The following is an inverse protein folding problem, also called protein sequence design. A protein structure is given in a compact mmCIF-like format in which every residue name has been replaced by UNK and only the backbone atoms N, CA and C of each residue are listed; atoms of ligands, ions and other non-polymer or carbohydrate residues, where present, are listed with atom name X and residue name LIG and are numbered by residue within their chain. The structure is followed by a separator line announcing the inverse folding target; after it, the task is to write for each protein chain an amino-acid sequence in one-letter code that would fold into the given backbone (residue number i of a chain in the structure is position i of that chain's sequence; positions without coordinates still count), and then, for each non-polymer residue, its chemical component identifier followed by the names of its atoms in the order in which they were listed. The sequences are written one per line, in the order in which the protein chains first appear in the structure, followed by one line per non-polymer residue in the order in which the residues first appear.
data_IF_037982363091
#
_entry.id   IF_037982363091
#
_cell.length_a   1.000
_cell.length_b   1.000
_cell.length_c   1.000
_cell.angle_alpha   90.00
_cell.angle_beta   90.00
_cell.angle_gamma   90.00
#
_symmetry.space_group_name_H-M   'P 1'
#
loop_
_entity.id
_entity.type
_entity.pdbx_description
1 polymer ?
#
# COMPACT_ATOMS: atom_id res chain seq x y z
N UNK A 1 -25.01 -4.66 -15.65
CA UNK A 1 -24.15 -4.91 -16.07
C UNK A 1 -23.12 -3.86 -16.58
N UNK A 2 -22.21 -3.40 -16.63
CA UNK A 2 -20.97 -2.80 -17.26
C UNK A 2 -20.23 -2.80 -18.03
N UNK A 3 -20.23 -2.24 -19.74
CA UNK A 3 -19.43 -2.15 -20.67
C UNK A 3 -18.34 -1.16 -20.54
N UNK A 4 -17.39 -1.56 -20.77
CA UNK A 4 -16.23 -0.26 -21.22
C UNK A 4 -15.46 -0.41 -22.15
N UNK A 5 -15.67 0.61 -22.83
CA UNK A 5 -15.16 0.88 -24.45
C UNK A 5 -14.12 1.67 -24.39
N UNK A 6 -12.83 1.67 -25.48
CA UNK A 6 -12.06 1.96 -25.85
C UNK A 6 -11.04 2.41 -24.69
N UNK A 7 -10.82 1.15 -23.91
CA UNK A 7 -9.88 1.61 -23.40
C UNK A 7 -8.62 0.94 -23.77
N UNK A 8 -7.50 1.63 -23.85
CA UNK A 8 -6.07 1.17 -23.63
C UNK A 8 -5.91 0.00 -22.19
N UNK A 9 -6.10 -0.77 -22.33
CA UNK A 9 -5.29 -2.02 -21.33
C UNK A 9 -4.34 -2.29 -20.83
N UNK A 10 -3.94 -1.82 -19.97
CA UNK A 10 -2.57 -2.28 -19.41
C UNK A 10 -2.77 -3.26 -18.27
N UNK A 11 -2.14 -4.35 -18.16
CA UNK A 11 -2.33 -5.81 -17.34
C UNK A 11 -0.80 -6.51 -16.67
N UNK A 12 -0.29 -6.21 -16.01
CA UNK A 12 0.91 -6.56 -15.65
C UNK A 12 0.93 -8.27 -15.77
N UNK A 13 0.08 -9.22 -15.03
CA UNK A 13 -0.35 -9.99 -15.28
C UNK A 13 -0.31 -11.20 -16.45
N UNK A 14 -0.69 -10.76 -17.18
CA UNK A 14 -0.74 -11.25 -19.03
C UNK A 14 0.39 -10.75 -20.05
N UNK A 15 0.61 -9.13 -19.73
CA UNK A 15 1.82 -8.36 -20.20
C UNK A 15 0.86 -7.84 -21.26
N UNK A 16 -0.31 -7.57 -21.15
CA UNK A 16 -1.43 -6.70 -22.28
C UNK A 16 -0.85 -5.67 -22.39
N UNK A 17 -0.79 -4.53 -23.26
CA UNK A 17 -0.85 -3.57 -23.48
C UNK A 17 -1.41 -3.40 -24.67
N UNK A 18 -2.50 -2.85 -25.00
CA UNK A 18 -3.60 -2.96 -26.37
C UNK A 18 -4.73 -2.45 -25.77
N UNK A 19 -5.48 -1.80 -27.15
CA UNK A 19 -7.11 -1.36 -26.80
C UNK A 19 -7.93 -2.44 -27.03
N UNK A 20 -8.95 -2.09 -26.19
CA UNK A 20 -9.71 -3.24 -25.66
C UNK A 20 -11.07 -2.66 -25.02
N UNK A 21 -12.41 -3.73 -25.59
CA UNK A 21 -13.41 -3.32 -24.44
C UNK A 21 -13.35 -4.52 -23.69
N UNK A 22 -14.27 -4.08 -22.40
CA UNK A 22 -14.09 -4.73 -21.39
C UNK A 22 -15.83 -4.70 -20.78
N UNK A 23 -16.12 -6.31 -20.77
CA UNK A 23 -17.82 -6.24 -20.63
C UNK A 23 -17.73 -7.09 -19.03
N UNK A 24 -18.48 -6.44 -17.51
CA UNK A 24 -18.53 -7.24 -16.08
C UNK A 24 -20.05 -7.47 -16.62
N UNK A 25 -20.06 -8.49 -15.74
CA UNK A 25 -21.55 -8.75 -15.20
C UNK A 25 -21.48 -9.21 -13.61
N UNK A 26 -22.03 -8.92 -12.89
CA UNK A 26 -22.15 -9.00 -11.52
C UNK A 26 -20.82 -8.37 -11.03
N UNK A 27 -20.18 -9.50 -10.35
CA UNK A 27 -18.44 -9.51 -9.85
C UNK A 27 -17.46 -9.60 -10.41
N UNK A 28 -17.62 -9.72 -11.79
CA UNK A 28 -16.74 -10.58 -12.79
C UNK A 28 -16.39 -10.21 -14.02
N UNK A 29 -15.12 -10.08 -14.08
CA UNK A 29 -15.18 -9.73 -16.14
C UNK A 29 -15.35 -11.21 -16.57
N UNK A 30 -16.25 -10.65 -17.57
CA UNK A 30 -17.37 -12.00 -18.45
C UNK A 30 -16.71 -11.91 -19.96
N UNK A 31 -16.22 -10.90 -20.70
CA UNK A 31 -15.40 -10.56 -21.41
C UNK A 31 -14.83 -9.43 -21.60
N UNK A 32 -13.07 -9.91 -22.49
CA UNK A 32 -12.33 -8.90 -22.97
C UNK A 32 -12.13 -8.97 -24.62
N UNK A 33 -12.22 -7.64 -25.15
CA UNK A 33 -12.28 -8.38 -26.84
C UNK A 33 -11.45 -6.68 -26.93
N UNK A 34 -10.99 -6.71 -28.49
CA UNK A 34 -10.58 -5.48 -29.33
C UNK A 34 -12.16 -5.16 -29.31
N UNK A 35 -12.72 -5.69 -29.45
CA UNK A 35 -14.17 -4.59 -29.54
C UNK A 35 -15.66 -5.47 -29.16
N UNK A 36 -16.72 -5.11 -28.31
CA UNK A 36 -17.48 -5.66 -27.86
C UNK A 36 -19.13 -4.72 -28.53
N UNK A 37 -19.78 -5.01 -29.28
CA UNK A 37 -20.89 -4.73 -29.58
C UNK A 37 -21.77 -4.83 -28.75
N UNK A 38 -22.78 -3.42 -28.68
CA UNK A 38 -23.40 -3.23 -27.80
C UNK A 38 -24.84 -4.57 -27.71
N UNK A 39 -25.26 -4.45 -29.21
CA UNK A 39 -25.94 -5.79 -29.33
C UNK A 39 -25.56 -7.27 -28.77
N UNK A 40 -24.36 -7.29 -28.13
CA UNK A 40 -23.64 -8.80 -27.62
C UNK A 40 -23.71 -8.53 -26.71
N UNK A 41 -23.59 -7.41 -25.92
CA UNK A 41 -23.35 -6.82 -24.75
C UNK A 41 -24.99 -7.34 -23.93
N UNK A 42 -26.03 -6.71 -24.66
CA UNK A 42 -27.53 -6.46 -24.41
C UNK A 42 -27.95 -8.03 -24.21
N UNK A 43 -27.12 -8.91 -24.68
CA UNK A 43 -27.85 -10.49 -25.17
C UNK A 43 -27.28 -11.37 -23.78
N UNK A 44 -25.91 -10.74 -22.75
CA UNK A 44 -25.60 -11.10 -21.75
C UNK A 44 -26.51 -10.53 -20.48
N UNK A 45 -27.46 -9.44 -20.48
CA UNK A 45 -28.16 -8.77 -19.75
C UNK A 45 -29.35 -10.02 -19.71
N UNK A 46 -29.63 -10.67 -20.59
CA UNK A 46 -31.02 -11.38 -20.43
C UNK A 46 -32.38 -10.13 -21.05
N UNK A 47 -33.61 -10.59 -20.58
CA UNK A 47 -34.80 -9.51 -21.29
C UNK A 47 -34.96 -8.58 -20.45
N UNK A 48 -34.59 -8.08 -19.32
CA UNK A 48 -33.97 -6.53 -18.63
C UNK A 48 -32.75 -5.81 -19.48
N UNK A 49 -33.39 -4.85 -20.65
CA UNK A 49 -33.19 -4.37 -21.07
C UNK A 49 -32.49 -2.51 -20.55
N UNK A 50 -33.19 -2.74 -19.07
CA UNK A 50 -32.68 -1.24 -18.26
C UNK A 50 -31.56 -1.43 -17.38
N UNK A 51 -30.82 -2.49 -17.55
CA UNK A 51 -29.42 -1.95 -17.10
C UNK A 51 -27.95 -2.45 -17.49
N UNK A 52 -28.05 -2.06 -18.84
CA UNK A 52 -26.12 -1.92 -19.36
C UNK A 52 -26.33 -0.26 -19.11
N UNK A 53 -25.30 -0.33 -18.50
CA UNK A 53 -24.35 0.83 -18.34
C UNK A 53 -23.19 0.82 -19.11
N UNK A 54 -22.98 1.67 -20.26
CA UNK A 54 -21.83 2.07 -21.24
C UNK A 54 -20.77 2.72 -20.57
N UNK A 55 -19.88 3.15 -20.59
CA UNK A 55 -18.58 4.13 -20.09
C UNK A 55 -17.72 3.53 -21.57
N UNK A 56 -17.69 4.81 -22.03
CA UNK A 56 -16.53 5.13 -23.07
C UNK A 56 -15.36 5.71 -22.43
N UNK A 57 -14.25 5.06 -22.44
CA UNK A 57 -13.08 5.08 -21.73
C UNK A 57 -12.19 6.23 -22.59
N UNK A 58 -12.23 7.07 -23.72
CA UNK A 58 -11.89 7.57 -24.91
C UNK A 58 -10.55 7.34 -24.76
N UNK A 59 -9.93 5.95 -24.95
CA UNK A 59 -8.22 6.02 -24.38
C UNK A 59 -8.11 5.96 -23.17
N UNK A 60 -8.07 6.22 -22.46
CA UNK A 60 -8.15 6.07 -20.99
C UNK A 60 -7.19 4.56 -20.83
N UNK A 61 -6.10 4.61 -20.01
CA UNK A 61 -5.85 3.30 -19.56
C UNK A 61 -6.66 2.80 -18.71
N UNK A 62 -6.87 1.29 -18.99
CA UNK A 62 -7.82 0.77 -17.89
C UNK A 62 -6.69 -0.07 -17.15
N UNK A 63 -6.49 -1.01 -16.09
CA UNK A 63 -5.47 -1.38 -15.30
C UNK A 63 -6.24 -2.09 -13.85
N UNK A 64 -5.58 -3.35 -13.75
CA UNK A 64 -5.91 -3.60 -12.39
C UNK A 64 -6.70 -2.54 -11.26
N UNK A 65 -7.46 -2.98 -10.60
CA UNK A 65 -7.46 -2.45 -9.48
C UNK A 65 -6.13 -2.44 -8.63
N UNK A 66 -5.68 -1.05 -7.98
CA UNK A 66 -4.85 -1.29 -7.22
C UNK A 66 -4.48 -2.16 -5.80
N UNK A 67 -3.76 -2.70 -5.37
CA UNK A 67 -3.93 -3.51 -3.92
C UNK A 67 -2.62 -2.90 -2.62
N UNK A 68 -2.68 -1.72 -2.41
CA UNK A 68 -2.50 -1.40 -1.06
C UNK A 68 -1.81 -2.85 0.14
N UNK A 69 -1.07 -3.03 0.17
CA UNK A 69 -0.23 -3.31 1.51
C UNK A 69 0.24 -3.52 3.03
N UNK A 70 -0.03 -1.55 2.78
CA UNK A 70 0.50 -1.05 3.89
C UNK A 70 -0.73 0.56 4.17
N UNK A 71 -1.78 0.24 5.18
CA UNK A 71 -2.55 1.05 5.14
C UNK A 71 -3.21 1.87 6.74
N UNK A 72 -3.28 2.42 7.23
CA UNK A 72 -3.62 2.54 8.60
C UNK A 72 -5.32 3.47 8.52
N UNK A 73 -6.26 2.85 8.84
CA UNK A 73 -7.69 3.11 9.02
C UNK A 73 -7.97 3.77 10.25
N UNK A 74 -7.02 3.58 11.61
CA UNK A 74 -7.38 3.85 12.57
C UNK A 74 -8.20 3.91 14.04
N UNK A 75 -9.23 2.75 12.49
CA UNK A 75 -10.50 2.32 13.66
C UNK A 75 -10.23 0.59 13.86
N UNK A 76 -10.47 0.17 14.86
CA UNK A 76 -10.97 0.74 16.26
C UNK A 76 -9.93 1.90 17.00
N UNK A 77 -10.92 2.69 17.71
CA UNK A 77 -10.07 3.90 18.60
C UNK A 77 -9.58 5.00 18.57
N UNK A 78 -9.37 5.35 17.25
CA UNK A 78 -8.76 6.56 16.58
C UNK A 78 -9.51 6.98 15.07
N UNK A 79 -11.18 6.92 15.96
CA UNK A 79 -11.69 7.51 14.49
C UNK A 79 -11.92 8.77 14.31
N UNK A 80 -11.13 10.20 15.09
CA UNK A 80 -10.91 11.00 14.60
C UNK A 80 -9.63 11.18 13.70
N UNK A 81 -8.84 10.60 13.80
CA UNK A 81 -7.76 10.43 12.53
C UNK A 81 -8.35 10.06 11.25
N UNK A 82 -8.66 8.63 11.60
CA UNK A 82 -9.62 8.40 10.24
C UNK A 82 -10.80 7.38 10.71
N UNK A 83 -11.53 6.74 9.94
CA UNK A 83 -12.05 5.64 10.23
C UNK A 83 -12.51 4.73 8.65
N UNK A 84 -12.98 3.62 8.96
CA UNK A 84 -12.86 2.19 8.00
C UNK A 84 -13.68 2.89 6.68
N UNK A 85 -14.85 3.32 7.12
CA UNK A 85 -15.66 4.06 5.57
C UNK A 85 -15.06 4.92 4.78
N UNK A 86 -14.44 6.46 5.98
CA UNK A 86 -13.35 7.33 5.08
C UNK A 86 -12.47 7.03 4.68
N UNK A 87 -11.02 5.84 4.97
CA UNK A 87 -10.65 5.75 4.61
C UNK A 87 -11.06 4.64 3.23
N UNK A 88 -11.90 3.73 3.28
CA UNK A 88 -12.57 3.39 2.17
C UNK A 88 -12.79 4.40 1.04
N UNK A 89 -12.94 5.67 1.34
CA UNK A 89 -13.39 6.57 -0.30
C UNK A 89 -12.02 6.91 -0.29
N UNK A 90 -11.44 7.31 0.37
CA UNK A 90 -9.99 7.74 0.14
C UNK A 90 -9.25 6.52 -0.44
N UNK A 91 -9.34 5.49 -0.39
CA UNK A 91 -8.59 4.47 -0.82
C UNK A 91 -9.29 4.28 -2.66
N UNK A 92 -10.84 4.40 -2.67
CA UNK A 92 -11.17 4.21 -3.70
C UNK A 92 -11.04 5.57 -4.71
N UNK A 93 -11.16 6.55 -4.47
CA UNK A 93 -10.45 7.84 -5.16
C UNK A 93 -8.97 8.00 -5.38
N UNK A 94 -8.31 7.32 -4.99
CA UNK A 94 -6.75 6.60 -4.85
C UNK A 94 -6.68 5.59 -5.52
N UNK A 95 -7.86 5.28 -6.51
CA UNK A 95 -8.01 4.01 -7.69
C UNK A 95 -7.33 2.30 -6.64
N UNK A 96 -7.76 2.23 -5.42
CA UNK A 96 -7.02 1.47 -4.99
C UNK A 96 -8.64 0.43 -4.58
N UNK A 97 -8.71 -0.94 -4.60
CA UNK A 97 -9.84 -1.56 -4.57
C UNK A 97 -9.39 -2.98 -3.42
N UNK A 98 -8.05 -3.21 -3.33
CA UNK A 98 -8.16 -3.85 -1.99
C UNK A 98 -7.20 -3.44 -1.15
N UNK A 99 -6.99 -3.15 -0.01
CA UNK A 99 -6.46 -2.67 1.29
C UNK A 99 -6.16 -3.72 2.44
N UNK A 100 -4.40 -3.97 2.79
CA UNK A 100 -4.62 -4.42 3.77
C UNK A 100 -3.82 -3.61 5.55
N UNK A 101 -4.73 -3.68 6.00
CA UNK A 101 -4.82 -2.99 7.12
C UNK A 101 -3.76 -3.51 8.08
N UNK A 102 -2.96 -2.39 9.05
CA UNK A 102 -2.00 -2.66 9.99
C UNK A 102 -2.82 -2.50 10.92
N UNK A 103 -2.16 -4.07 12.30
CA UNK A 103 -3.01 -4.13 13.49
C UNK A 103 -2.73 -3.20 14.35
N UNK A 104 -2.32 -2.09 14.22
CA UNK A 104 -1.79 -1.05 15.16
C UNK A 104 -2.70 -0.09 15.68
N UNK A 105 -4.47 -0.57 16.07
CA UNK A 105 -5.79 0.27 16.06
C UNK A 105 -5.59 -0.22 17.75
N UNK A 106 -6.97 0.88 18.40
CA UNK A 106 -7.14 0.31 19.81
C UNK A 106 -8.58 -0.14 20.14
N UNK A 107 -9.03 -1.34 20.40
CA UNK A 107 -7.85 -2.63 21.13
C UNK A 107 -7.18 -3.01 19.77
N UNK A 108 -6.00 -3.40 19.79
CA UNK A 108 -4.87 -3.15 18.38
C UNK A 108 -5.69 -5.18 18.25
N UNK A 109 -5.39 -5.30 16.54
CA UNK A 109 -6.09 -6.66 15.93
C UNK A 109 -5.11 -7.91 16.54
N UNK A 110 -4.93 -7.70 17.77
CA UNK A 110 -4.66 -9.52 18.16
C UNK A 110 -5.19 -10.41 18.84
N UNK A 111 -6.39 -10.05 18.93
CA UNK A 111 -7.96 -11.68 19.39
C UNK A 111 -9.09 -11.42 18.08
N UNK A 112 -9.41 -12.64 18.04
CA UNK A 112 -10.54 -12.60 17.18
C UNK A 112 -11.77 -11.69 17.07
N UNK A 113 -11.92 -11.17 18.34
CA UNK A 113 -13.50 -10.25 18.62
C UNK A 113 -12.93 -8.35 17.93
N UNK A 114 -11.46 -7.95 17.83
CA UNK A 114 -10.97 -6.93 17.09
C UNK A 114 -10.69 -7.51 15.58
N UNK A 115 -10.55 -8.68 15.00
CA UNK A 115 -10.65 -9.33 13.95
C UNK A 115 -11.95 -9.20 13.30
N UNK A 116 -12.52 -10.17 13.59
CA UNK A 116 -14.07 -10.02 13.48
C UNK A 116 -14.78 -8.42 13.20
N UNK A 117 -14.54 -7.77 14.21
CA UNK A 117 -14.91 -6.17 14.05
C UNK A 117 -14.54 -5.51 12.78
N UNK A 118 -13.21 -5.42 12.39
CA UNK A 118 -12.31 -4.82 11.20
C UNK A 118 -12.96 -5.29 10.04
N UNK A 119 -12.95 -6.84 9.86
CA UNK A 119 -13.45 -7.45 9.32
C UNK A 119 -14.81 -6.86 8.42
N UNK A 120 -15.83 -7.66 9.54
CA UNK A 120 -16.68 -7.25 9.23
C UNK A 120 -17.53 -6.03 8.62
N UNK A 121 -16.68 -4.79 8.99
CA UNK A 121 -16.75 -3.86 9.12
C UNK A 121 -16.42 -2.91 7.83
N UNK A 122 -14.98 -3.76 7.18
CA UNK A 122 -14.11 -3.48 6.03
C UNK A 122 -15.36 -4.14 4.56
N UNK A 123 -16.30 -4.98 5.07
CA UNK A 123 -17.12 -5.89 4.17
C UNK A 123 -18.12 -5.06 3.66
N UNK A 124 -18.78 -3.89 4.61
CA UNK A 124 -19.82 -2.68 4.38
C UNK A 124 -19.19 -1.62 3.83
N UNK A 125 -17.67 -1.35 3.31
CA UNK A 125 -17.14 -0.52 2.73
C UNK A 125 -17.39 -1.01 1.14
N UNK A 126 -17.23 0.45 0.39
CA UNK A 126 -17.13 0.41 -1.08
C UNK A 126 -15.68 -0.50 -1.98
N UNK A 127 -14.96 -1.03 -1.00
CA UNK A 127 -13.65 -1.88 -1.14
C UNK A 127 -13.37 -2.95 -0.80
N UNK A 128 -12.46 -3.97 -0.98
CA UNK A 128 -12.21 -4.85 -0.28
C UNK A 128 -11.22 -4.30 0.93
N UNK A 129 -11.19 -4.65 1.95
CA UNK A 129 -10.49 -4.42 3.44
C UNK A 129 -10.39 -5.82 3.66
N UNK A 130 -8.72 -6.04 3.53
CA UNK A 130 -8.51 -7.12 4.61
C UNK A 130 -7.58 -6.66 5.64
N UNK A 131 -7.03 -7.94 6.30
CA UNK A 131 -6.40 -7.11 7.90
C UNK A 131 -5.19 -7.90 8.08
N UNK A 132 -3.52 -7.54 8.50
CA UNK A 132 -2.57 -8.01 9.69
C UNK A 132 -3.25 -8.36 10.73
N UNK A 133 -3.11 -9.36 11.65
CA UNK A 133 -3.15 -9.52 13.44
C UNK A 133 -1.84 -9.00 13.62
N UNK A 134 -1.77 -8.67 15.05
CA UNK A 134 -0.32 -8.36 15.37
C UNK A 134 0.41 -9.70 15.81
N UNK A 135 1.41 -9.37 15.98
CA UNK A 135 2.29 -10.93 16.33
C UNK A 135 2.40 -11.13 17.70
N UNK A 136 2.27 -10.26 18.63
CA UNK A 136 1.86 -9.91 20.08
C UNK A 136 1.10 -9.52 20.76
N UNK A 137 0.11 -10.11 21.26
CA UNK A 137 -0.74 -9.39 22.61
C UNK A 137 -0.23 -8.05 23.16
N UNK A 138 -1.16 -7.09 22.92
CA UNK A 138 -0.95 -5.93 22.83
C UNK A 138 0.44 -5.15 22.47
N UNK A 139 0.78 -5.86 21.07
CA UNK A 139 2.14 -5.11 20.68
C UNK A 139 3.01 -4.85 22.03
N UNK A 140 3.23 -5.45 22.73
CA UNK A 140 4.16 -5.62 23.81
C UNK A 140 5.66 -6.83 23.69
N UNK A 141 5.61 -7.27 22.22
CA UNK A 141 6.74 -7.84 22.58
C UNK A 141 6.67 -9.02 23.74
N UNK A 142 5.93 -9.54 24.10
CA UNK A 142 5.91 -10.40 25.00
C UNK A 142 5.26 -11.86 25.19
N UNK A 143 3.87 -12.24 24.57
CA UNK A 143 3.35 -13.51 24.67
C UNK A 143 2.76 -13.09 22.85
N UNK A 144 3.33 -13.86 22.38
CA UNK A 144 2.77 -14.39 21.05
C UNK A 144 0.90 -14.31 21.02
N UNK A 145 -0.11 -13.70 20.00
CA UNK A 145 -0.40 -13.92 19.92
C UNK A 145 -1.51 -15.86 19.43
N UNK A 146 -2.98 -16.00 19.31
CA UNK A 146 -3.48 -17.42 18.54
C UNK A 146 -3.26 -17.08 16.97
N UNK A 147 -1.84 -16.89 16.35
CA UNK A 147 -1.90 -16.78 15.44
C UNK A 147 -2.33 -18.14 13.86
N UNK A 148 -2.82 -19.28 14.80
CA UNK A 148 -2.97 -20.03 13.89
C UNK A 148 -4.69 -20.05 13.93
N UNK A 149 -5.13 -19.46 15.14
CA UNK A 149 -6.63 -18.93 15.26
C UNK A 149 -7.26 -17.38 14.42
N UNK A 150 -6.30 -16.81 14.44
CA UNK A 150 -6.67 -15.37 13.67
C UNK A 150 -6.02 -15.64 12.00
N UNK A 151 -5.58 -16.69 11.71
CA UNK A 151 -5.59 -17.21 10.04
C UNK A 151 -6.58 -17.55 9.78
N UNK A 152 -6.91 -18.31 10.34
CA UNK A 152 -7.93 -19.26 10.53
C UNK A 152 -9.61 -18.59 10.58
N UNK A 153 -9.31 -17.13 11.02
CA UNK A 153 -10.42 -16.34 11.06
C UNK A 153 -10.59 -15.16 9.93
N UNK A 154 -9.24 -15.21 9.22
CA UNK A 154 -9.17 -13.98 7.84
C UNK A 154 -8.02 -13.14 8.34
N UNK A 155 -7.51 -13.11 8.92
CA UNK A 155 -6.33 -12.79 8.80
C UNK A 155 -5.15 -13.17 8.32
N UNK A 156 -4.78 -12.06 6.82
CA UNK A 156 -4.30 -12.42 5.81
C UNK A 156 -2.75 -12.39 6.01
N UNK A 157 -2.26 -11.45 7.10
CA UNK A 157 -0.61 -12.03 7.78
C UNK A 157 -0.47 -11.42 8.73
N UNK A 158 0.63 -11.68 9.43
CA UNK A 158 0.88 -11.08 10.54
C UNK A 158 2.30 -9.59 10.72
N UNK A 159 2.06 -8.79 11.56
CA UNK A 159 3.09 -7.78 12.08
C UNK A 159 3.04 -7.02 13.52
N UNK A 160 4.56 -6.58 13.14
CA UNK A 160 4.68 -6.26 14.36
C UNK A 160 4.47 -4.56 14.47
N UNK A 161 3.96 -3.81 13.26
CA UNK A 161 3.93 -2.58 12.75
C UNK A 161 3.40 -1.44 14.07
N UNK A 162 4.28 -0.39 14.10
CA UNK A 162 3.55 0.42 15.04
C UNK A 162 4.29 0.22 16.57
N UNK A 163 5.30 -1.26 16.74
CA UNK A 163 5.97 -0.88 17.89
C UNK A 163 6.97 -2.09 17.49
N UNK A 164 8.09 -1.84 17.94
CA UNK A 164 9.29 -3.17 17.15
C UNK A 164 9.69 -3.88 17.89
N UNK A 165 9.53 -5.49 17.06
CA UNK A 165 9.79 -6.71 17.60
C UNK A 165 11.15 -6.65 18.44
N UNK A 166 11.38 -6.53 19.71
CA UNK A 166 12.92 -6.34 18.97
C UNK A 166 13.77 -7.56 20.00
N UNK A 167 12.49 -8.96 20.62
CA UNK A 167 13.15 -9.70 21.15
C UNK A 167 13.31 -10.95 19.85
N UNK A 168 14.27 -11.36 19.70
CA UNK A 168 14.62 -12.28 18.08
C UNK A 168 13.92 -13.54 18.44
N UNK A 169 14.05 -14.11 19.78
CA UNK A 169 13.42 -15.37 20.31
C UNK A 169 11.61 -15.54 19.68
N UNK A 170 11.17 -13.86 20.16
CA UNK A 170 9.71 -13.78 19.69
C UNK A 170 9.89 -13.90 17.92
N UNK A 171 10.21 -13.24 17.71
CA UNK A 171 10.19 -13.07 16.03
C UNK A 171 10.53 -14.00 15.07
N UNK A 172 11.77 -14.81 15.78
CA UNK A 172 12.22 -16.32 15.43
C UNK A 172 10.83 -17.10 15.70
N UNK A 173 9.79 -17.29 16.36
CA UNK A 173 8.83 -18.52 16.56
C UNK A 173 7.63 -17.69 15.69
N UNK A 174 7.47 -16.76 15.91
CA UNK A 174 6.37 -15.99 14.84
C UNK A 174 6.78 -16.05 13.56
N UNK A 175 8.28 -16.14 13.09
CA UNK A 175 8.10 -16.18 11.56
C UNK A 175 8.41 -18.06 11.31
N UNK A 176 8.65 -19.22 11.88
CA UNK A 176 8.32 -20.55 12.37
C UNK A 176 6.83 -20.79 12.02
N UNK A 177 6.09 -20.18 12.81
CA UNK A 177 4.42 -19.92 12.71
C UNK A 177 3.94 -19.81 11.57
N UNK A 178 4.27 -18.34 11.23
CA UNK A 178 4.00 -17.84 9.52
C UNK A 178 3.90 -18.61 8.25
N UNK A 179 5.60 -19.54 8.74
CA UNK A 179 5.80 -20.13 7.82
C UNK A 179 5.12 -21.68 7.78
N UNK A 180 4.45 -22.01 8.60
CA UNK A 180 3.53 -23.15 8.29
C UNK A 180 2.42 -22.98 8.26
N UNK A 181 2.12 -21.55 8.57
CA UNK A 181 0.78 -21.15 7.79
C UNK A 181 0.44 -21.37 6.36
N UNK A 182 1.64 -20.68 6.12
CA UNK A 182 2.08 -20.39 4.29
C UNK A 182 1.00 -18.47 4.15
N UNK A 183 1.50 -17.68 5.34
CA UNK A 183 0.98 -16.29 5.31
C UNK A 183 2.45 -15.26 5.35
N UNK A 184 2.68 -14.48 4.77
CA UNK A 184 3.51 -13.29 4.88
C UNK A 184 3.52 -12.47 6.27
N UNK A 185 4.47 -12.49 6.95
CA UNK A 185 4.99 -11.75 8.31
C UNK A 185 6.03 -10.28 8.02
N UNK A 186 5.00 -9.21 8.42
CA UNK A 186 5.85 -7.76 8.27
C UNK A 186 6.17 -7.45 9.12
N UNK A 187 7.21 -6.70 9.30
CA UNK A 187 8.35 -5.59 10.53
C UNK A 187 8.23 -4.39 10.06
N UNK A 188 8.18 -4.02 10.95
CA UNK A 188 8.59 -2.34 10.76
C UNK A 188 9.97 -2.03 11.89
N UNK A 189 10.93 -2.27 10.62
CA UNK A 189 12.38 -2.17 11.11
C UNK A 189 12.97 -1.06 11.71
N UNK A 190 12.45 -0.95 13.23
CA UNK A 190 12.87 0.35 14.05
C UNK A 190 13.78 -0.61 15.28
N UNK A 191 14.59 -0.13 15.05
CA UNK A 191 15.21 0.13 16.70
C UNK A 191 15.55 1.09 17.28
N UNK A 192 14.74 1.34 18.98
CA UNK A 192 14.75 2.37 19.04
C UNK A 192 15.73 2.88 19.89
N UNK A 193 16.87 2.19 20.03
CA UNK A 193 18.38 2.38 20.51
C UNK A 193 19.13 3.29 19.61
N UNK A 194 18.72 3.50 18.64
CA UNK A 194 19.52 4.82 17.49
C UNK A 194 18.34 5.67 17.19
N UNK A 195 16.99 6.03 18.33
CA UNK A 195 16.42 6.76 17.67
C UNK A 195 16.55 8.02 18.82
N UNK A 196 16.63 9.33 18.54
CA UNK A 196 16.43 10.43 19.49
C UNK A 196 15.17 11.22 19.47
N UNK A 197 14.63 11.43 17.99
CA UNK A 197 13.78 12.07 17.85
C UNK A 197 13.22 11.37 16.48
N UNK A 198 12.20 10.50 16.98
CA UNK A 198 11.33 9.80 15.26
C UNK A 198 10.91 10.14 14.33
N UNK A 199 11.23 9.89 13.18
CA UNK A 199 10.49 10.62 12.19
C UNK A 199 11.05 11.26 11.56
N UNK A 200 12.40 11.58 11.71
CA UNK A 200 13.66 12.54 11.14
C UNK A 200 14.57 12.27 11.39
N UNK A 201 15.44 12.22 9.73
CA UNK A 201 16.44 11.65 9.65
C UNK A 201 17.78 12.24 10.41
N UNK A 202 18.70 11.61 11.31
CA UNK A 202 20.00 11.96 11.72
C UNK A 202 21.05 12.34 10.88
N UNK A 203 20.85 13.81 10.24
CA UNK A 203 21.23 13.98 9.29
C UNK A 203 20.99 15.85 8.84
N UNK A 204 20.95 15.95 7.36
CA UNK A 204 20.71 17.42 7.07
C UNK A 204 19.56 18.39 8.15
N UNK A 205 18.80 17.08 8.05
CA UNK A 205 17.10 17.91 8.60
C UNK A 205 17.13 17.90 10.26
N UNK A 206 17.88 16.65 11.12
CA UNK A 206 18.28 16.74 12.20
C UNK A 206 19.29 18.07 12.76
N UNK A 207 20.17 18.44 12.11
CA UNK A 207 20.58 19.55 12.14
C UNK A 207 20.39 20.82 11.85
N UNK A 208 19.49 20.87 11.25
CA UNK A 208 18.33 22.08 10.58
C UNK A 208 17.74 21.97 11.94
N UNK A 209 17.52 21.50 12.62
CA UNK A 209 16.18 21.57 14.02
C UNK A 209 16.61 21.90 14.94
N UNK A 210 18.52 21.76 14.80
CA UNK A 210 18.97 21.36 16.26
C UNK A 210 18.28 20.13 17.17
N UNK A 211 18.09 18.72 16.30
CA UNK A 211 17.77 17.81 16.96
C UNK A 211 18.35 16.67 16.78
N UNK A 212 18.48 15.28 17.57
CA UNK A 212 19.12 14.04 17.28
C UNK A 212 18.71 13.06 16.48
N UNK A 213 17.17 13.13 16.02
CA UNK A 213 17.24 12.30 14.43
C UNK A 213 16.61 10.88 14.99
N UNK A 214 17.00 10.12 13.82
CA UNK A 214 16.74 8.62 13.86
C UNK A 214 17.83 8.38 13.12
N UNK A 215 18.87 7.33 13.71
CA UNK A 215 19.59 7.00 12.98
C UNK A 215 19.64 5.64 11.98
N UNK A 216 20.65 5.67 10.64
CA UNK A 216 19.91 4.75 9.85
C UNK A 216 20.15 3.35 10.53
N UNK A 217 20.80 2.98 11.42
CA UNK A 217 21.28 2.00 12.06
C UNK A 217 19.93 1.28 13.09
N UNK A 218 18.84 2.08 12.95
CA UNK A 218 17.41 1.94 13.93
C UNK A 218 16.71 1.07 12.56
N UNK A 219 16.85 1.39 11.26
CA UNK A 219 16.44 -0.03 10.40
C UNK A 219 17.38 -0.80 9.88
N UNK A 220 18.72 -0.45 9.63
CA UNK A 220 19.71 -1.49 9.13
C UNK A 220 19.73 -2.48 10.24
N UNK A 221 19.82 -2.30 11.80
CA UNK A 221 20.21 -3.64 12.31
C UNK A 221 19.07 -4.45 12.42
N UNK A 222 17.65 -3.95 12.03
CA UNK A 222 16.49 -5.07 12.00
C UNK A 222 16.07 -5.75 10.96
N UNK A 223 16.65 -5.21 10.08
CA UNK A 223 16.79 -5.70 8.42
C UNK A 223 17.78 -7.00 8.34
N UNK A 224 19.15 -7.22 9.42
CA UNK A 224 20.26 -7.62 9.51
C UNK A 224 20.00 -9.04 10.31
N UNK A 225 18.69 -8.70 11.02
CA UNK A 225 18.24 -9.69 12.18
C UNK A 225 17.42 -10.20 11.19
N UNK A 226 15.82 -9.73 10.84
CA UNK A 226 15.29 -10.65 10.26
C UNK A 226 15.51 -11.04 8.78
N UNK A 227 15.99 -10.60 7.68
CA UNK A 227 16.68 -11.31 6.67
C UNK A 227 17.16 -12.85 7.29
N UNK A 228 17.76 -12.75 8.30
CA UNK A 228 19.08 -14.13 8.82
C UNK A 228 17.96 -14.57 9.17
N UNK A 229 16.96 -14.34 9.76
CA UNK A 229 15.99 -15.44 10.52
C UNK A 229 14.95 -15.98 9.50
N UNK A 230 14.53 -14.99 8.36
CA UNK A 230 13.26 -15.64 6.90
C UNK A 230 14.18 -16.73 6.49
N UNK A 231 15.63 -16.37 6.49
CA UNK A 231 16.80 -17.56 5.61
C UNK A 231 16.64 -19.01 6.78
N UNK A 232 16.77 -18.50 8.35
CA UNK A 232 16.76 -19.85 9.40
C UNK A 232 15.06 -20.40 9.49
N UNK A 233 13.64 -20.25 9.02
CA UNK A 233 13.08 -20.19 8.96
C UNK A 233 11.92 -20.44 8.31
N UNK A 234 12.23 -20.58 6.67
CA UNK A 234 12.04 -20.03 5.81
C UNK A 234 10.74 -18.92 5.35
N UNK A 235 9.89 -18.53 6.73
CA UNK A 235 9.37 -17.39 6.47
C UNK A 235 9.21 -16.60 5.18
N UNK A 236 8.32 -15.89 4.38
CA UNK A 236 7.91 -15.11 3.83
C UNK A 236 7.59 -13.68 4.48
N UNK A 237 8.95 -13.05 4.87
CA UNK A 237 9.50 -11.95 5.89
C UNK A 237 9.57 -10.83 4.93
N UNK A 238 8.46 -9.51 5.20
CA UNK A 238 8.02 -8.37 4.19
C UNK A 238 8.80 -7.30 4.85
N UNK A 239 10.44 -6.91 4.65
CA UNK A 239 10.78 -5.57 5.23
C UNK A 239 9.84 -4.63 4.79
N UNK A 240 9.11 -3.69 5.79
CA UNK A 240 8.09 -2.47 5.46
C UNK A 240 8.87 -1.03 5.10
N UNK A 241 8.49 -0.57 3.85
CA UNK A 241 8.83 0.97 3.54
C UNK A 241 9.77 1.29 3.77
N UNK A 242 11.01 0.27 3.15
CA UNK A 242 12.69 0.56 3.28
C UNK A 242 13.10 2.09 2.75
N UNK A 243 13.63 2.47 3.70
CA UNK A 243 14.34 4.01 3.93
C UNK A 243 15.91 4.11 3.57
N UNK A 244 16.79 2.74 3.65
CA UNK A 244 18.08 3.11 3.83
C UNK A 244 18.71 2.14 2.71
N UNK A 245 19.51 2.64 1.99
CA UNK A 245 20.91 2.31 0.77
C UNK A 245 21.06 0.99 1.10
N UNK A 246 21.54 0.64 2.25
CA UNK A 246 21.72 -0.67 3.32
C UNK A 246 20.78 -1.29 3.19
N UNK A 247 19.97 -1.28 3.70
CA UNK A 247 18.54 -1.92 3.66
C UNK A 247 18.62 -2.50 2.81
N UNK A 248 18.30 -2.09 1.67
CA UNK A 248 18.05 -2.19 -0.20
C UNK A 248 19.11 -3.20 -0.77
N UNK A 249 20.41 -3.23 0.16
CA UNK A 249 21.63 -4.10 -0.21
C UNK A 249 21.53 -5.68 0.23
N UNK A 250 21.18 -5.34 1.79
CA UNK A 250 20.71 -6.48 2.65
C UNK A 250 19.57 -7.26 2.21
N UNK A 251 18.57 -6.77 1.50
CA UNK A 251 17.39 -7.56 0.78
C UNK A 251 17.76 -8.02 -0.18
N UNK A 252 18.62 -7.40 -1.22
CA UNK A 252 19.00 -8.03 -2.34
C UNK A 252 20.13 -9.06 -2.45
N UNK A 253 20.74 -9.00 -1.11
CA UNK A 253 21.68 -10.16 -0.65
C UNK A 253 20.60 -11.12 -0.22
N UNK A 254 20.19 -11.08 0.56
CA UNK A 254 19.04 -12.30 1.40
C UNK A 254 18.64 -12.92 -0.09
N UNK A 255 17.87 -11.98 -1.18
CA UNK A 255 17.07 -12.58 -2.52
C UNK A 255 18.05 -13.50 -2.95
N UNK A 256 19.27 -13.06 -3.08
CA UNK A 256 20.44 -13.87 -4.07
C UNK A 256 20.79 -15.43 -3.26
N UNK A 257 20.61 -15.27 -2.29
CA UNK A 257 20.96 -16.13 -0.83
C UNK A 257 19.73 -17.17 -1.06
N UNK A 258 18.25 -16.81 -1.88
CA UNK A 258 17.30 -17.88 -1.71
C UNK A 258 16.54 -17.78 -0.56
N UNK A 259 16.41 -16.64 0.45
CA UNK A 259 15.80 -16.20 1.27
C UNK A 259 14.69 -15.54 0.40
N UNK A 260 12.96 -16.02 1.56
CA UNK A 260 11.89 -15.44 0.78
C UNK A 260 11.72 -14.13 1.90
N UNK A 261 12.26 -13.16 1.43
CA UNK A 261 12.40 -11.65 1.83
C UNK A 261 11.80 -10.86 0.60
N UNK A 262 10.66 -10.30 0.98
CA UNK A 262 10.07 -9.08 0.03
C UNK A 262 10.19 -7.73 1.08
N UNK A 263 10.55 -6.57 0.16
CA UNK A 263 10.19 -5.19 0.73
C UNK A 263 9.51 -4.50 -0.16
N UNK A 264 9.14 -3.62 0.67
CA UNK A 264 8.35 -2.40 0.01
C UNK A 264 8.65 -1.15 0.24
N UNK A 265 8.80 -0.32 -0.84
CA UNK A 265 8.47 1.48 -0.98
C UNK A 265 7.05 2.32 -1.22
N UNK A 266 7.53 3.46 0.05
CA UNK A 266 6.47 4.40 0.14
C UNK A 266 6.63 5.31 -1.39
N UNK A 267 5.45 5.92 -1.42
CA UNK A 267 5.59 6.91 -2.73
C UNK A 267 6.29 8.44 -1.93
N UNK A 268 6.26 8.05 -1.23
CA UNK A 268 7.24 9.44 -1.18
C UNK A 268 8.93 9.18 -0.26
N UNK A 269 9.20 8.10 -0.42
CA UNK A 269 10.45 7.59 -0.07
C UNK A 269 11.48 7.41 -1.22
N UNK A 270 10.27 7.32 -2.58
CA UNK A 270 10.99 7.56 -3.71
C UNK A 270 10.98 9.23 -4.10
N UNK A 271 9.91 10.23 -4.12
CA UNK A 271 9.97 11.29 -4.29
C UNK A 271 10.65 12.43 -3.80
N UNK A 272 10.29 12.11 -2.61
CA UNK A 272 11.28 13.19 -1.35
C UNK A 272 12.42 12.47 -0.65
N UNK A 273 13.21 14.06 -0.26
CA UNK A 273 14.47 13.87 0.77
C UNK A 273 14.30 14.24 2.03
N UNK A 274 15.33 14.24 3.04
CA UNK A 274 15.21 14.72 4.15
C UNK A 274 14.81 16.16 3.96
N UNK A 275 15.26 17.23 2.48
CA UNK A 275 15.03 18.31 2.73
C UNK A 275 13.68 19.14 2.89
N UNK A 276 12.47 17.96 2.44
CA UNK A 276 11.06 18.18 2.15
C UNK A 276 10.73 18.19 4.25
N UNK A 277 11.38 17.54 4.71
CA UNK A 277 11.42 17.84 6.28
C UNK A 277 11.85 19.14 6.56
N UNK A 278 13.11 19.76 6.23
CA UNK A 278 13.00 21.36 6.13
C UNK A 278 12.00 22.19 5.60
N UNK A 279 11.55 21.90 4.63
CA UNK A 279 11.16 22.85 3.91
C UNK A 279 9.20 22.93 4.54
N UNK A 280 8.54 21.23 5.22
CA UNK A 280 7.19 21.10 5.31
C UNK A 280 7.33 20.98 6.79
N UNK A 281 8.19 20.67 7.46
CA UNK A 281 7.73 20.56 8.91
C UNK A 281 7.22 18.93 9.49
N UNK A 282 6.23 19.29 10.09
CA UNK A 282 5.79 18.17 10.57
C UNK A 282 4.70 17.17 9.37
N UNK A 283 4.66 18.17 8.14
CA UNK A 283 3.45 17.32 7.53
C UNK A 283 4.50 16.56 6.29
N UNK A 284 5.84 16.51 6.27
CA UNK A 284 7.04 16.03 6.13
C UNK A 284 7.40 14.69 7.05
N UNK A 285 7.27 14.54 8.20
CA UNK A 285 7.32 13.58 9.24
C UNK A 285 6.59 12.39 9.24
N UNK A 286 7.14 11.46 8.54
CA UNK A 286 6.88 9.78 8.55
C UNK A 286 7.99 9.32 8.98
N UNK A 287 7.50 7.61 9.30
CA UNK A 287 8.56 6.60 9.74
C UNK A 287 8.61 5.52 9.29
N UNK A 288 9.48 5.20 8.40
CA UNK A 288 11.10 5.70 8.60
C UNK A 288 10.98 7.08 8.20
N UNK A 289 12.20 7.81 8.52
CA UNK A 289 12.06 9.24 7.87
C UNK A 289 13.02 9.13 6.55
N UNK A 290 12.29 10.51 5.76
CA UNK A 290 13.29 10.95 4.18
C UNK A 290 13.94 11.02 4.47
N UNK A 291 15.46 10.28 3.94
CA UNK A 291 16.76 10.49 4.23
C UNK A 291 17.36 11.18 3.02
N UNK A 292 19.03 10.56 2.52
CA UNK A 292 19.55 11.48 1.86
C UNK A 292 18.93 10.84 0.18
N UNK A 293 19.53 12.03 -0.72
CA UNK A 293 19.66 11.54 -2.00
C UNK A 293 19.83 10.31 -2.31
N UNK A 294 20.84 9.86 -2.09
CA UNK A 294 21.63 8.19 -2.48
C UNK A 294 20.52 7.22 -1.53
N UNK A 295 20.17 7.69 -0.39
CA UNK A 295 18.91 6.69 -0.55
C UNK A 295 17.86 6.74 -1.14
N UNK A 296 16.91 7.48 -1.37
CA UNK A 296 16.00 7.84 -2.84
C UNK A 296 16.74 7.28 -3.59
N UNK A 297 17.83 7.41 -4.07
CA UNK A 297 17.93 6.42 -5.51
C UNK A 297 18.11 5.32 -5.45
N UNK A 298 18.65 4.81 -4.17
CA UNK A 298 18.81 3.34 -3.69
C UNK A 298 17.66 2.70 -4.29
N UNK A 299 16.73 2.85 -3.12
CA UNK A 299 14.80 2.99 -3.59
C UNK A 299 14.36 2.93 -4.75
N UNK A 300 14.80 4.13 -5.43
CA UNK A 300 14.29 3.58 -7.27
C UNK A 300 15.30 2.27 -7.81
N UNK A 301 16.40 2.03 -7.30
CA UNK A 301 17.30 0.87 -8.30
C UNK A 301 16.70 0.14 -7.90
N UNK A 302 16.33 -0.38 -6.14
CA UNK A 302 15.65 -1.17 -5.97
C UNK A 302 14.53 -1.88 -6.40
N UNK A 303 13.47 -0.92 -6.66
CA UNK A 303 12.11 -1.23 -7.39
C UNK A 303 12.59 -1.19 -8.88
N UNK A 304 13.76 -0.89 -9.51
CA UNK A 304 14.08 -1.45 -10.74
C UNK A 304 14.60 -2.31 -10.93
N UNK A 305 15.37 -2.95 -9.97
CA UNK A 305 15.93 -4.56 -10.12
C UNK A 305 15.13 -5.47 -9.43
N UNK A 306 13.69 -5.31 -8.93
CA UNK A 306 13.25 -6.11 -8.53
C UNK A 306 13.25 -6.67 -6.79
N UNK A 307 15.06 -5.84 -6.37
CA UNK A 307 15.03 -5.98 -4.79
C UNK A 307 13.88 -5.39 -3.96
N UNK A 308 13.45 -4.48 -4.25
CA UNK A 308 11.70 -3.92 -3.54
C UNK A 308 10.68 -4.09 -4.52
N UNK A 309 9.96 -5.05 -4.19
CA UNK A 309 9.04 -5.38 -4.71
C UNK A 309 7.46 -5.22 -4.70
N UNK A 310 7.40 -4.19 -4.11
CA UNK A 310 5.90 -3.45 -3.74
C UNK A 310 6.35 -2.19 -3.76
N UNK A 311 5.04 -1.47 -3.56
CA UNK A 311 4.56 -0.26 -3.25
C UNK A 311 4.07 0.03 -2.84
N UNK A 312 3.48 0.56 -1.68
CA UNK A 312 3.27 0.53 -0.44
C UNK A 312 2.41 1.28 0.73
N UNK A 313 1.63 2.48 0.38
CA UNK A 313 1.47 3.92 0.65
C UNK A 313 1.96 4.18 2.00
N UNK A 314 1.61 2.78 3.01
CA UNK A 314 2.01 3.83 4.61
C UNK A 314 1.41 5.02 4.66
N UNK A 315 -0.30 4.56 4.23
CA UNK A 315 -1.49 5.90 4.35
C UNK A 315 -1.30 5.75 5.94
N UNK A 316 -1.15 6.99 6.18
CA UNK A 316 -0.98 7.07 8.31
C UNK A 316 -1.81 8.51 8.39
N UNK A 317 -3.10 8.71 8.42
CA UNK A 317 -3.71 9.94 8.76
C UNK A 317 -3.61 10.35 10.05
N UNK A 318 -3.60 11.58 10.14
CA UNK A 318 -3.61 12.42 11.89
C UNK A 318 -4.06 13.84 11.54
N UNK A 319 -4.86 14.12 12.97
CA UNK A 319 -5.82 15.24 12.76
C UNK A 319 -4.58 16.31 12.49
N UNK A 320 -5.52 17.59 12.20
CA UNK A 320 -4.22 18.88 11.98
C UNK A 320 -3.56 19.13 13.17
N UNK A 321 -4.81 19.37 14.16
CA UNK A 321 -4.53 19.76 15.27
C UNK A 321 -3.11 18.57 15.98
N UNK A 322 -2.75 17.47 16.26
CA UNK A 322 -1.86 16.83 16.05
C UNK A 322 -0.69 17.21 15.52
N UNK A 323 -0.77 17.41 13.93
CA UNK A 323 0.43 17.99 13.08
C UNK A 323 0.69 19.27 13.15
N UNK A 324 0.07 20.37 13.78
CA UNK A 324 0.30 21.95 14.34
C UNK A 324 1.40 21.84 15.64
N UNK A 325 1.42 20.64 16.67
CA UNK A 325 2.42 20.41 17.53
C UNK A 325 3.93 20.54 16.95
N UNK A 326 4.49 21.19 18.05
CA UNK A 326 6.40 21.31 17.66
C UNK A 326 6.77 19.94 17.14
N UNK A 327 7.55 20.32 15.97
CA UNK A 327 8.50 18.87 15.36
C UNK A 327 8.66 18.05 16.02
N UNK A 328 9.17 17.88 17.57
CA UNK A 328 9.78 16.76 18.30
C UNK A 328 8.46 15.89 19.16
N UNK A 329 6.98 16.77 18.71
CA UNK A 329 5.63 16.34 19.46
C UNK A 329 4.66 15.64 18.40
N UNK A 330 4.60 16.17 17.51
CA UNK A 330 4.04 16.13 16.13
C UNK A 330 3.87 14.76 15.82
N UNK A 331 2.94 13.45 15.87
CA UNK A 331 2.77 12.53 15.60
C UNK A 331 4.02 11.99 13.99
N UNK A 332 4.92 11.11 13.86
CA UNK A 332 4.86 10.45 12.64
C UNK A 332 4.03 9.84 11.57
N UNK A 333 3.53 10.14 10.47
CA UNK A 333 2.76 9.91 9.57
C UNK A 333 2.58 10.40 8.46
N UNK A 334 1.95 10.20 7.12
CA UNK A 334 1.34 11.03 6.11
C UNK A 334 0.26 10.17 5.11
N UNK A 335 -0.59 10.85 4.68
CA UNK A 335 -1.71 10.01 3.72
C UNK A 335 -0.83 9.71 2.58
N UNK A 336 -0.84 8.88 1.68
CA UNK A 336 -0.54 8.89 0.34
C UNK A 336 -1.44 8.01 -0.36
N UNK A 337 -3.01 7.25 0.25
CA UNK A 337 -3.53 6.43 -1.05
C UNK A 337 -3.84 7.64 -2.47
N UNK A 338 -4.26 8.32 -2.07
CA UNK A 338 -4.91 9.44 -3.19
C UNK A 338 -4.12 9.90 -3.79
N UNK A 339 -2.64 10.50 -3.81
CA UNK A 339 -1.28 10.85 -4.39
C UNK A 339 -0.93 9.57 -5.10
N UNK A 340 -0.69 8.05 -4.57
CA UNK A 340 0.09 7.28 -4.47
C UNK A 340 0.66 6.76 -6.02
N UNK A 341 -0.38 6.48 -7.61
CA UNK A 341 -0.61 6.62 -8.68
C UNK A 341 0.36 8.02 -9.73
N UNK A 342 -0.41 9.16 -9.11
CA UNK A 342 0.57 10.52 -9.16
C UNK A 342 1.85 10.47 -9.67
N UNK A 343 2.24 9.87 -7.83
CA UNK A 343 4.10 10.00 -7.58
C UNK A 343 4.32 9.29 -8.33
N UNK A 344 4.16 7.76 -8.21
CA UNK A 344 4.96 7.07 -9.25
C UNK A 344 4.80 6.73 -10.93
N UNK A 345 3.35 7.71 -11.43
CA UNK A 345 3.79 8.11 -12.76
C UNK A 345 5.01 9.12 -12.80
N UNK A 346 4.82 10.19 -11.86
CA UNK A 346 5.69 11.58 -12.24
C UNK A 346 7.37 10.85 -12.17
N UNK A 347 7.68 10.60 -10.71
CA UNK A 347 8.59 9.82 -10.57
C UNK A 347 9.79 8.51 -10.92
N UNK A 348 8.32 8.00 -10.94
CA UNK A 348 9.28 6.34 -11.75
C UNK A 348 8.84 5.98 -13.31
N UNK A 349 7.77 6.97 -13.89
CA UNK A 349 7.29 6.31 -15.41
C UNK A 349 7.80 7.53 -15.94
N UNK A 350 7.31 8.85 -16.15
CA UNK A 350 7.95 10.18 -16.25
C UNK A 350 9.42 10.23 -16.59
N UNK A 351 10.22 9.92 -15.19
CA UNK A 351 11.61 9.67 -15.61
C UNK A 351 12.32 8.82 -16.00
N UNK A 352 11.68 7.30 -16.60
CA UNK A 352 12.14 6.48 -17.46
C UNK A 352 12.57 5.20 -16.46
N UNK A 353 12.45 5.78 -15.29
CA UNK A 353 13.00 4.55 -14.48
C UNK A 353 12.08 2.82 -14.40
N UNK A 354 10.93 3.14 -14.86
CA UNK A 354 9.80 2.14 -14.81
C UNK A 354 9.03 2.34 -16.15
N UNK A 355 8.52 1.22 -16.77
CA UNK A 355 7.58 1.62 -17.70
C UNK A 355 6.17 1.40 -16.56
N UNK A 356 5.24 1.87 -17.33
CA UNK A 356 3.62 1.94 -16.91
C UNK A 356 3.38 0.55 -16.77
N UNK A 357 3.75 -0.74 -16.77
CA UNK A 357 3.22 -1.94 -16.57
C UNK A 357 4.43 -2.40 -15.63
N UNK A 358 5.56 -1.95 -14.97
CA UNK A 358 5.77 -2.42 -14.40
C UNK A 358 5.65 -1.51 -12.95
N UNK A 359 4.77 -0.31 -13.32
CA UNK A 359 4.50 0.38 -11.94
C UNK A 359 3.74 0.05 -11.43
N UNK A 360 2.23 -0.52 -12.61
CA UNK A 360 1.04 -1.28 -12.04
C UNK A 360 1.52 -2.92 -11.55
N UNK A 361 2.49 -3.44 -11.87
CA UNK A 361 2.73 -4.75 -10.57
C UNK A 361 2.81 -4.32 -9.93
N UNK A 362 4.10 -3.38 -9.48
CA UNK A 362 4.34 -2.97 -8.20
C UNK A 362 2.96 -2.55 -7.10
N UNK A 363 2.30 -1.81 -7.88
CA UNK A 363 1.22 -1.27 -7.20
C UNK A 363 -0.82 -1.93 -7.07
N UNK A 364 -0.33 -3.67 -7.76
CA UNK A 364 -1.42 -4.54 -7.93
C UNK A 364 -1.32 -6.00 -7.65
N UNK A 365 -0.67 -6.47 -8.97
CA UNK A 365 -0.07 -7.28 -9.33
C UNK A 365 0.79 -8.55 -7.76
N UNK A 366 1.87 -7.85 -7.72
CA UNK A 366 2.70 -7.96 -6.60
C UNK A 366 2.52 -8.02 -5.23
N UNK A 367 1.96 -7.26 -4.81
CA UNK A 367 1.16 -7.34 -3.01
C UNK A 367 -0.03 -8.14 -3.49
N UNK A 368 -0.80 -8.04 -4.30
CA UNK A 368 -2.06 -9.09 -4.63
C UNK A 368 -1.05 -10.94 -4.42
N UNK A 369 -0.42 -11.09 -4.74
CA UNK A 369 0.52 -12.36 -4.98
C UNK A 369 1.53 -12.91 -3.84
N UNK A 370 1.49 -11.85 -2.98
CA UNK A 370 1.96 -11.77 -1.54
C UNK A 370 1.38 -12.27 -0.56
N UNK A 371 -0.15 -11.45 -0.46
CA UNK A 371 -0.90 -12.05 0.35
C UNK A 371 -2.14 -12.99 0.07
N UNK A 372 -1.74 -13.64 -0.99
CA UNK A 372 -2.62 -14.84 -1.85
C UNK A 372 -4.36 -13.90 -2.38
N UNK A 373 -4.06 -13.09 -2.42
CA UNK A 373 -5.81 -12.31 -3.00
C UNK A 373 -6.37 -12.43 -4.34
N UNK A 374 -7.35 -12.53 -4.86
CA UNK A 374 -8.19 -12.67 -5.95
C UNK A 374 -7.99 -11.42 -6.51
N UNK A 375 -6.68 -10.82 -6.49
CA UNK A 375 -6.77 -8.88 -7.09
C UNK A 375 -5.70 -8.70 -8.04
N UNK A 376 -5.94 -8.19 -8.51
CA UNK A 376 -4.41 -6.95 -8.97
C UNK A 376 -4.04 -7.77 -10.65
N UNK A 377 -5.03 -8.29 -11.48
CA UNK A 377 -5.23 -8.72 -12.36
C UNK A 377 -6.17 -8.38 -13.37
N UNK A 378 -6.63 -8.14 -14.56
CA UNK A 378 -7.53 -8.22 -15.59
C UNK A 378 -7.23 -9.37 -16.43
N UNK A 379 -9.02 -10.54 -16.21
CA UNK A 379 -9.01 -11.50 -16.78
C UNK A 379 -10.42 -11.67 -17.06
N UNK A 380 -10.64 -12.78 -18.19
CA UNK A 380 -11.97 -13.19 -18.41
C UNK A 380 -12.18 -14.15 -17.07
N UNK A 381 -13.48 -14.14 -16.55
CA UNK A 381 -13.53 -14.95 -15.15
C UNK A 381 -12.79 -14.19 -13.99
N UNK A 382 -12.00 -13.51 -14.01
CA UNK A 382 -11.23 -12.72 -12.86
C UNK A 382 -11.88 -11.77 -12.34
N UNK A 383 -12.16 -11.25 -11.27
CA UNK A 383 -12.78 -9.87 -10.49
C UNK A 383 -12.81 -8.80 -10.75
N UNK A 384 -13.73 -8.35 -10.94
CA UNK A 384 -14.60 -7.11 -11.92
C UNK A 384 -13.73 -5.78 -10.64
N UNK A 385 -12.99 -5.76 -10.59
CA UNK A 385 -11.53 -4.59 -10.03
C UNK A 385 -10.50 -4.00 -10.96
N UNK A 386 -11.26 -2.85 -11.34
CA UNK A 386 -10.26 -2.02 -12.29
C UNK A 386 -10.27 -0.60 -11.86
N UNK A 387 -9.19 0.36 -12.39
CA UNK A 387 -9.25 1.65 -12.82
C UNK A 387 -9.27 2.17 -14.11
N UNK A 388 -10.17 3.34 -14.07
CA UNK A 388 -9.84 4.06 -15.31
C UNK A 388 -9.19 5.37 -15.13
N UNK A 389 -7.89 6.03 -15.83
CA UNK A 389 -7.36 6.55 -15.67
C UNK A 389 -6.56 7.64 -16.82
N UNK A 390 -6.33 8.51 -17.04
CA UNK A 390 -5.53 9.66 -18.01
C UNK A 390 -4.09 9.97 -17.06
N UNK A 391 -3.00 8.85 -17.93
CA UNK A 391 -1.44 9.33 -17.37
C UNK A 391 -1.29 10.42 -17.62
N UNK A 392 -1.67 11.33 -18.28
CA UNK A 392 -1.08 12.85 -18.97
C UNK A 392 -1.99 13.61 -18.40
N UNK A 393 -3.57 13.48 -18.18
CA UNK A 393 -4.03 15.01 -17.61
C UNK A 393 -3.21 15.00 -16.06
N UNK A 394 -3.51 16.55 -15.80
CA UNK A 394 -3.10 17.30 -14.57
C UNK A 394 -4.00 17.46 -13.87
N UNK A 395 -3.60 17.26 -12.62
CA UNK A 395 -5.00 17.58 -11.11
C UNK A 395 -4.33 18.18 -10.20
N UNK A 396 -4.41 18.84 -9.42
CA UNK A 396 -4.09 19.18 -8.17
C UNK A 396 -4.65 18.84 -7.05
N UNK A 397 -3.41 18.31 -6.27
CA UNK A 397 -3.99 18.16 -5.00
C UNK A 397 -4.29 18.93 -3.97
N UNK A 398 -5.53 19.02 -3.74
CA UNK A 398 -5.95 20.26 -2.77
C UNK A 398 -7.53 19.94 -2.13
N UNK A 399 -7.92 18.54 -2.38
CA UNK A 399 -9.07 18.15 -1.38
C UNK A 399 -8.82 16.52 -1.86
N UNK A 400 -8.83 15.98 -0.34
CA UNK A 400 -8.91 14.66 0.07
C UNK A 400 -10.18 13.79 0.45
N UNK A 401 -10.11 12.57 0.08
CA UNK A 401 -11.91 12.05 0.54
C UNK A 401 -11.00 11.36 2.05
N UNK A 402 -10.05 11.41 2.40
CA UNK A 402 -9.50 11.16 3.90
C UNK A 402 -9.82 12.49 4.51
N UNK A 403 -10.17 11.86 5.95
CA UNK A 403 -10.66 12.92 6.91
C UNK A 403 -9.42 14.22 7.30
N UNK A 404 -8.38 13.31 6.67
CA UNK A 404 -6.76 14.31 6.73
C UNK A 404 -6.49 14.75 5.77
N UNK A 405 -5.45 15.69 5.80
CA UNK A 405 -4.47 16.63 4.70
C UNK A 405 -3.66 16.31 5.13
N UNK A 406 -2.79 15.65 6.05
CA UNK A 406 -1.45 15.73 6.54
C UNK A 406 -0.47 15.32 5.69
N UNK A 407 0.12 15.93 4.90
CA UNK A 407 1.03 15.35 3.49
C UNK A 407 1.70 16.48 3.11
N UNK A 408 2.91 16.60 3.00
CA UNK A 408 3.58 17.24 1.53
C UNK A 408 3.36 17.82 0.64
N UNK A 409 2.46 17.16 -0.02
CA UNK A 409 2.04 16.92 -1.84
C UNK A 409 0.66 17.74 -1.81
N UNK A 410 0.05 18.55 -0.44
CA UNK A 410 -1.46 19.17 -0.62
C UNK A 410 -0.70 20.38 -1.57
N UNK A 411 -1.29 20.56 -2.61
CA UNK A 411 -1.45 22.27 -3.40
C UNK A 411 -0.63 21.46 -4.96
N UNK A 412 0.51 20.39 -4.75
CA UNK A 412 1.15 19.83 -6.04
C UNK A 412 0.18 19.86 -6.83
N UNK A 413 0.44 19.94 -8.09
CA UNK A 413 -0.17 19.44 -9.47
C UNK A 413 0.95 18.12 -10.10
N UNK A 414 0.04 17.26 -10.36
CA UNK A 414 0.24 15.87 -10.39
C UNK A 414 -0.35 15.69 -12.23
N UNK A 415 0.43 14.42 -12.10
CA UNK A 415 -0.38 13.27 -13.61
C UNK A 415 -1.19 12.23 -12.59
N UNK A 416 -2.04 11.38 -13.70
CA UNK A 416 -2.52 10.33 -13.90
C UNK A 416 -3.64 10.08 -12.80
N UNK A 417 -4.43 11.14 -13.83
CA UNK A 417 -5.71 11.39 -13.07
C UNK A 417 -7.14 10.42 -12.65
N UNK A 418 -7.55 10.00 -12.10
CA UNK A 418 -8.19 8.73 -11.85
C UNK A 418 -9.49 8.98 -11.99
N UNK A 419 -10.31 8.64 -13.00
CA UNK A 419 -11.80 8.69 -13.76
C UNK A 419 -12.58 7.70 -13.22
N UNK A 420 -12.53 6.39 -12.93
CA UNK A 420 -13.25 5.58 -12.24
C UNK A 420 -12.55 4.39 -11.25
N UNK A 421 -13.21 4.34 -10.61
CA UNK A 421 -12.81 3.13 -9.43
C UNK A 421 -13.95 2.57 -9.31
N UNK A 422 -13.78 0.97 -10.18
CA UNK A 422 -14.77 -0.53 -10.25
C UNK A 422 -13.91 -1.03 -8.67
N UNK A 423 -14.89 -1.73 -8.33
CA UNK A 423 -14.49 -2.83 -7.43
C UNK A 423 -15.61 -3.43 -7.26
N UNK A 424 -15.41 -4.92 -7.23
CA UNK A 424 -16.66 -5.73 -7.25
C UNK A 424 -17.59 -5.67 -8.48
N UNK A 425 -17.06 -4.98 -9.51
CA UNK A 425 -18.25 -4.48 -10.27
C UNK A 425 -19.39 -3.64 -10.39
N UNK A 426 -18.72 -2.69 -9.18
CA UNK A 426 -19.25 -1.55 -8.85
C UNK A 426 -18.56 -0.17 -9.45
N UNK A 427 -19.37 0.38 -10.02
CA UNK A 427 -18.82 2.45 -9.64
C UNK A 427 -18.75 2.74 -8.34
N UNK A 428 -17.16 2.83 -7.47
CA UNK A 428 -17.19 3.10 -5.87
C UNK A 428 -16.28 4.49 -6.26
N UNK A 429 -15.72 5.06 -7.04
CA UNK A 429 -15.50 6.24 -7.52
C UNK A 429 -15.75 6.66 -8.76
N UNK A 430 -15.72 8.07 -8.97
CA UNK A 430 -16.22 8.90 -10.12
C UNK A 430 -15.94 10.66 -10.18
N UNK A 431 -15.67 10.99 -11.23
CA UNK A 431 -15.53 12.29 -11.79
C UNK A 431 -15.85 12.75 -13.09
#
# INVERSE_FOLDING_TARGET
MLLIKNTHMTDPASGTDAYKDILIQDEKIIKIADSIPETEAAVFSGEKEDMLQIINAEGMIAAPGLVDAHVHFRDPGFTEKEDIDTGAGAAAAGGVTTVVLMANTRPCVDNRETLDYVLEKGRHTPIHVETCANVTMGMKGEKQTDMEGLAAAGAVGFTDDGIPLLKEETARNAMKTAAVLGVPISFHEENPAFIENNGINRGKASGHFGIGGSGRQAEINMIERDVRLAEETGAAVVIQHISTKEGVALVREAKRRGADVHAEATPHHFTLTEDAVIQYGSLAKMNPPLREEADRQAIIEGLQDNTIDMIATDHAPHTAREKEKPLTEAPSGIIGLETSLSLGIMNLVDTGKLTLLQLLERMSLAPARLYHLDAGYLAEGGPADLILFDEKELWKAEHFHSKSSNTPFLGWEMKGRIHYTICAGKIVYHI
#
